data_IF_647431914159
#
_entry.id   IF_647431914159
#
_cell.length_a   1.000
_cell.length_b   1.000
_cell.length_c   1.000
_cell.angle_alpha   90.00
_cell.angle_beta   90.00
_cell.angle_gamma   90.00
#
_symmetry.space_group_name_H-M   'P 1'
#
loop_
_entity.id
_entity.type
_entity.pdbx_description
1 polymer ?
#
# COMPACT_ATOMS: atom_id res chain seq x y z
N UNK A 1 28.03 -35.15 -2.84
CA UNK A 1 29.29 -34.18 -2.39
C UNK A 1 29.50 -33.27 -3.40
N UNK A 2 28.46 -31.54 -2.72
CA UNK A 2 29.60 -31.38 -1.31
C UNK A 2 27.77 -30.54 -0.84
N UNK A 3 27.74 -30.91 0.32
CA UNK A 3 26.97 -29.81 1.15
C UNK A 3 26.80 -28.45 1.26
N UNK A 4 25.94 -27.66 1.41
CA UNK A 4 25.05 -26.15 1.57
C UNK A 4 25.16 -26.21 3.10
N UNK A 5 25.84 -25.44 4.32
CA UNK A 5 26.35 -25.18 5.22
C UNK A 5 24.40 -24.81 5.97
N UNK A 6 23.97 -25.90 6.83
CA UNK A 6 23.25 -25.78 7.58
C UNK A 6 23.40 -24.92 8.85
N UNK A 7 23.04 -23.39 8.94
CA UNK A 7 23.53 -21.88 9.03
C UNK A 7 22.37 -21.82 10.35
N UNK A 8 21.74 -21.32 11.50
CA UNK A 8 20.76 -21.14 12.45
C UNK A 8 19.81 -19.92 11.73
N UNK A 9 18.23 -20.31 11.03
CA UNK A 9 17.71 -19.48 10.21
C UNK A 9 17.55 -18.31 10.52
N UNK A 10 17.86 -17.18 9.38
CA UNK A 10 17.60 -16.10 9.54
C UNK A 10 15.94 -15.89 10.00
N UNK A 11 15.63 -15.40 10.56
CA UNK A 11 13.97 -14.70 10.44
C UNK A 11 13.84 -14.22 9.29
N UNK A 12 13.39 -14.75 8.28
CA UNK A 12 12.52 -14.45 6.96
C UNK A 12 11.59 -13.05 7.64
N UNK A 13 11.21 -12.15 7.61
CA UNK A 13 9.97 -11.30 7.68
C UNK A 13 9.85 -11.10 5.88
N UNK A 14 9.11 -12.51 5.34
CA UNK A 14 8.90 -12.11 4.10
C UNK A 14 9.33 -11.28 2.49
N UNK A 15 9.83 -11.94 2.24
CA UNK A 15 9.95 -11.34 0.53
C UNK A 15 8.70 -10.74 0.02
N UNK A 16 8.72 -9.42 -0.12
CA UNK A 16 7.53 -8.37 -0.87
C UNK A 16 7.20 -9.94 -2.51
N UNK A 17 6.18 -10.25 -2.60
CA UNK A 17 5.85 -11.30 -4.21
C UNK A 17 6.22 -10.37 -5.19
N UNK A 18 6.91 -10.73 -6.34
CA UNK A 18 7.19 -10.09 -7.40
C UNK A 18 5.41 -9.13 -7.79
N UNK A 19 5.72 -7.94 -8.20
CA UNK A 19 4.34 -7.40 -8.32
C UNK A 19 3.97 -6.88 -7.22
N UNK A 20 3.91 -5.95 -6.26
CA UNK A 20 3.63 -4.58 -5.26
C UNK A 20 2.37 -4.13 -6.13
N UNK A 21 1.13 -4.19 -5.35
CA UNK A 21 -0.04 -3.43 -6.22
C UNK A 21 -0.37 -2.49 -4.60
N UNK A 22 -1.01 -1.73 -4.04
CA UNK A 22 -1.35 -1.09 -3.05
C UNK A 22 -1.66 -1.83 -1.68
N UNK A 23 -1.90 -2.65 -1.29
CA UNK A 23 -1.56 -4.02 -0.49
C UNK A 23 -0.45 -4.24 -0.23
N UNK A 24 0.36 -4.70 -1.09
CA UNK A 24 1.30 -4.77 -0.48
C UNK A 24 2.25 -3.91 -0.12
N UNK A 25 2.52 -2.61 -0.58
CA UNK A 25 2.90 -1.53 -0.31
C UNK A 25 2.23 -1.03 1.53
N UNK A 26 0.85 -0.83 1.29
CA UNK A 26 0.45 -1.09 3.16
C UNK A 26 1.09 -1.97 3.81
N UNK A 27 1.23 -3.56 3.41
CA UNK A 27 1.62 -3.75 4.27
C UNK A 27 3.58 -4.21 4.65
N UNK A 28 4.16 -3.49 3.66
CA UNK A 28 5.38 -3.19 4.32
C UNK A 28 5.40 -1.88 4.81
N UNK A 29 4.96 -1.08 4.34
CA UNK A 29 4.50 0.30 5.95
C UNK A 29 4.01 -0.19 7.14
N UNK A 30 3.12 -0.88 7.28
CA UNK A 30 2.64 -1.63 7.81
C UNK A 30 3.95 -2.46 9.18
N UNK A 31 4.54 -3.52 8.54
CA UNK A 31 5.49 -3.91 9.42
C UNK A 31 6.80 -2.74 9.58
N UNK A 32 7.53 -1.77 8.17
CA UNK A 32 8.48 -0.85 9.10
C UNK A 32 7.61 0.13 9.82
N UNK A 33 6.72 0.26 10.02
CA UNK A 33 6.32 1.43 11.48
C UNK A 33 6.11 0.77 12.76
N UNK A 34 6.35 -0.77 12.23
CA UNK A 34 6.39 -1.61 13.87
C UNK A 34 8.09 -1.50 14.25
N UNK A 35 8.97 -1.86 13.44
CA UNK A 35 10.15 -2.13 13.27
C UNK A 35 11.08 -0.79 13.17
N UNK A 36 10.78 0.08 12.31
CA UNK A 36 11.91 0.85 11.95
C UNK A 36 11.10 2.55 12.62
N UNK A 37 10.32 2.73 12.81
CA UNK A 37 9.50 3.97 13.21
C UNK A 37 10.24 4.53 14.70
N UNK A 38 10.76 5.36 14.95
CA UNK A 38 11.16 6.40 16.08
C UNK A 38 12.64 5.77 16.29
N UNK A 39 12.90 4.83 15.38
CA UNK A 39 14.93 4.68 15.55
C UNK A 39 15.70 5.03 14.68
N UNK A 40 16.68 5.42 14.88
CA UNK A 40 18.04 6.49 14.56
C UNK A 40 18.51 4.84 13.46
N UNK A 41 18.99 5.84 12.10
CA UNK A 41 18.77 4.87 10.95
C UNK A 41 20.31 5.58 10.29
N UNK A 42 21.18 4.53 9.71
CA UNK A 42 22.08 4.63 8.92
C UNK A 42 21.83 4.48 7.79
N UNK A 43 21.61 5.34 6.76
CA UNK A 43 21.20 5.28 5.68
C UNK A 43 22.72 5.18 4.40
N UNK A 44 22.77 3.87 4.03
CA UNK A 44 23.87 3.72 2.77
C UNK A 44 23.15 3.92 1.17
N UNK A 45 23.62 3.84 0.46
CA UNK A 45 23.52 3.50 -1.38
C UNK A 45 24.13 2.72 -1.77
N UNK A 46 23.99 1.40 -1.70
CA UNK A 46 24.68 0.41 -1.92
C UNK A 46 25.29 0.42 -3.39
N UNK A 47 24.00 0.72 -4.47
CA UNK A 47 24.72 0.84 -6.08
C UNK A 47 25.35 1.74 -5.93
N UNK A 48 25.28 2.91 -5.26
CA UNK A 48 25.31 4.31 -5.81
C UNK A 48 24.14 5.10 -6.33
N UNK A 49 22.91 4.58 -6.62
CA UNK A 49 22.16 5.85 -7.58
C UNK A 49 21.25 6.54 -6.29
N UNK A 50 21.55 6.36 -5.19
CA UNK A 50 20.66 7.18 -4.55
C UNK A 50 21.52 7.48 -3.13
N UNK A 51 22.94 7.80 -3.90
CA UNK A 51 24.00 8.69 -2.61
C UNK A 51 23.90 10.13 -1.82
N UNK A 52 22.73 10.67 -2.43
CA UNK A 52 22.34 12.26 -2.17
C UNK A 52 21.51 12.11 -1.49
N UNK A 53 20.49 11.17 -1.69
CA UNK A 53 19.12 10.79 -0.42
C UNK A 53 19.73 9.93 1.03
N UNK A 54 20.48 9.22 0.56
CA UNK A 54 21.37 8.51 2.00
C UNK A 54 22.18 9.55 2.84
N UNK A 55 22.68 10.54 2.28
CA UNK A 55 23.12 11.50 2.69
C UNK A 55 22.65 12.76 3.56
N UNK A 56 21.40 12.99 2.72
CA UNK A 56 20.39 13.71 2.97
C UNK A 56 19.60 12.81 4.35
N UNK A 57 19.24 11.80 4.51
CA UNK A 57 18.77 11.30 5.62
C UNK A 57 20.24 11.21 6.97
N UNK A 58 21.04 10.73 6.65
CA UNK A 58 21.91 10.81 7.40
C UNK A 58 22.09 12.28 8.52
N UNK A 59 22.07 12.98 7.27
CA UNK A 59 22.44 14.90 7.64
C UNK A 59 20.75 15.44 8.73
N UNK A 60 19.73 14.74 8.36
CA UNK A 60 18.37 14.67 9.04
C UNK A 60 18.31 13.89 10.19
N UNK A 61 19.62 13.40 11.07
CA UNK A 61 19.43 12.80 12.03
C UNK A 61 19.15 11.75 12.03
N UNK A 62 18.74 10.87 11.12
CA UNK A 62 18.62 9.28 10.31
C UNK A 62 17.24 8.63 11.18
N UNK A 63 16.61 9.66 12.23
CA UNK A 63 15.66 9.28 12.75
C UNK A 63 14.18 8.91 11.80
N UNK A 64 13.59 7.93 11.88
CA UNK A 64 12.53 7.75 11.13
C UNK A 64 11.38 7.94 11.51
N UNK A 65 10.88 8.96 11.25
CA UNK A 65 9.84 9.46 12.56
C UNK A 65 8.54 9.15 11.95
N UNK A 66 8.01 8.94 10.66
CA UNK A 66 6.53 9.00 10.13
C UNK A 66 6.71 8.18 8.58
N UNK A 67 6.01 7.15 8.35
CA UNK A 67 5.83 7.02 7.00
C UNK A 67 4.62 6.97 6.35
N UNK A 68 3.80 7.04 5.39
CA UNK A 68 2.69 7.23 5.02
C UNK A 68 2.60 6.41 3.52
N UNK A 69 1.43 6.08 3.42
CA UNK A 69 1.24 5.37 1.95
C UNK A 69 0.54 5.74 1.24
N UNK A 70 0.21 6.21 0.01
CA UNK A 70 -0.88 6.51 -1.07
C UNK A 70 -0.31 5.80 -2.30
N UNK A 71 -1.41 4.53 -2.22
CA UNK A 71 -1.71 3.73 -3.35
C UNK A 71 -0.48 2.79 -3.49
N UNK A 72 -0.08 2.69 -4.60
CA UNK A 72 1.29 2.27 -4.78
C UNK A 72 3.01 3.34 -4.40
N UNK A 73 2.78 4.33 -3.54
CA UNK A 73 3.52 5.28 -2.97
C UNK A 73 4.02 5.50 -1.71
N UNK A 74 5.37 4.68 -0.86
CA UNK A 74 5.69 4.68 0.18
C UNK A 74 6.85 6.12 0.09
N UNK A 75 6.49 7.22 1.70
CA UNK A 75 7.00 7.90 1.87
C UNK A 75 7.41 8.02 3.04
N UNK A 76 8.93 7.93 3.59
CA UNK A 76 9.37 7.54 4.85
C UNK A 76 10.02 9.23 5.17
N UNK A 77 9.54 9.80 6.09
CA UNK A 77 10.01 10.86 6.69
C UNK A 77 11.17 10.99 7.75
N UNK A 78 12.41 11.44 7.42
CA UNK A 78 13.67 11.62 8.24
C UNK A 78 14.15 12.61 9.16
N UNK A 79 13.74 12.83 10.15
CA UNK A 79 14.35 14.02 11.13
C UNK A 79 13.51 14.14 11.99
N UNK A 80 13.74 15.34 12.92
CA UNK A 80 13.44 16.00 13.77
C UNK A 80 12.05 16.31 13.40
N UNK A 81 11.09 16.08 14.37
CA UNK A 81 9.48 15.76 13.87
C UNK A 81 9.03 17.65 13.98
N UNK A 82 8.38 17.90 12.65
CA UNK A 82 7.99 19.51 12.73
C UNK A 82 9.13 20.35 12.42
N UNK A 83 10.18 20.57 12.00
CA UNK A 83 11.23 21.44 11.12
C UNK A 83 11.66 21.36 10.06
N UNK A 84 12.22 22.02 9.36
CA UNK A 84 12.76 22.27 8.02
C UNK A 84 13.96 21.34 8.16
N UNK A 85 14.19 20.36 8.36
CA UNK A 85 15.54 19.70 8.43
C UNK A 85 14.52 18.37 8.15
N UNK A 86 13.12 17.98 8.05
CA UNK A 86 12.69 16.94 7.70
C UNK A 86 12.92 16.56 6.00
N UNK A 87 13.86 15.16 5.68
CA UNK A 87 13.47 14.47 4.25
C UNK A 87 12.77 13.56 4.14
N UNK A 88 12.07 13.60 2.84
CA UNK A 88 10.82 12.45 2.94
C UNK A 88 11.40 11.85 1.63
N UNK A 89 11.57 10.64 1.77
CA UNK A 89 12.22 9.51 0.40
C UNK A 89 10.63 8.78 0.33
N UNK A 90 10.52 9.18 -1.48
CA UNK A 90 9.84 8.27 -1.72
C UNK A 90 9.93 7.40 -2.78
N UNK A 91 9.17 6.46 -2.33
CA UNK A 91 9.53 5.03 -2.93
C UNK A 91 8.23 4.13 -3.54
N UNK A 92 8.78 3.69 -5.17
CA UNK A 92 7.67 3.39 -5.60
C UNK A 92 8.65 1.65 -6.25
N UNK A 93 8.41 0.42 -5.68
CA UNK A 93 8.91 -0.31 -6.65
C UNK A 93 8.74 -0.82 -7.56
N UNK A 94 7.45 -0.59 -8.50
CA UNK A 94 7.69 -0.99 -9.88
C UNK A 94 7.22 -2.52 -10.01
N UNK A 95 7.38 -3.32 -11.01
CA UNK A 95 7.63 -4.56 -10.96
C UNK A 95 8.19 -5.87 -10.52
N UNK A 96 9.73 -5.09 -9.91
CA UNK A 96 10.04 -6.47 -9.04
C UNK A 96 10.81 -5.57 -8.08
N UNK A 97 10.84 -4.62 -7.09
CA UNK A 97 10.70 -3.74 -5.96
C UNK A 97 10.75 -4.83 -4.69
N UNK A 98 11.56 -4.53 -4.20
CA UNK A 98 11.27 -5.02 -2.86
C UNK A 98 12.00 -4.13 -1.75
N UNK A 99 11.17 -4.46 -0.26
CA UNK A 99 11.91 -3.80 0.88
C UNK A 99 12.08 -4.67 2.29
N UNK A 100 12.75 -5.50 2.40
CA UNK A 100 13.31 -6.62 3.22
C UNK A 100 14.19 -5.88 4.69
N UNK A 101 13.39 -6.28 5.44
CA UNK A 101 14.41 -5.87 6.98
C UNK A 101 14.76 -7.31 7.50
N UNK A 102 15.88 -7.37 7.93
CA UNK A 102 17.15 -8.70 8.33
C UNK A 102 17.26 -7.91 9.46
N UNK A 103 17.49 -9.10 10.39
CA UNK A 103 17.73 -9.00 11.79
C UNK A 103 19.24 -10.23 12.20
N UNK A 104 20.06 -9.10 13.10
CA UNK A 104 21.48 -9.94 13.06
C UNK A 104 22.17 -10.36 12.07
N UNK A 105 21.54 -11.42 11.06
CA UNK A 105 22.21 -12.02 9.66
C UNK A 105 21.37 -11.25 9.03
N UNK A 106 21.97 -10.47 7.83
CA UNK A 106 21.45 -9.52 6.81
C UNK A 106 22.82 -10.39 5.11
N UNK A 107 22.36 -10.71 4.17
CA UNK A 107 22.52 -11.44 3.18
C UNK A 107 23.21 -9.67 2.42
N UNK A 108 24.40 -10.05 1.67
CA UNK A 108 25.32 -9.23 0.78
C UNK A 108 24.15 -7.98 0.26
N UNK A 109 24.41 -7.14 -0.04
CA UNK A 109 23.68 -6.36 -1.16
C UNK A 109 24.03 -6.39 -2.39
N UNK A 110 23.33 -6.57 -3.42
CA UNK A 110 22.79 -6.61 -4.82
C UNK A 110 22.93 -5.48 -5.60
N UNK A 111 23.38 -5.57 -7.02
CA UNK A 111 23.42 -4.27 -7.61
C UNK A 111 22.35 -3.35 -7.80
N UNK A 112 20.86 -4.41 -7.27
CA UNK A 112 19.82 -3.44 -7.27
C UNK A 112 19.23 -2.87 -6.08
N UNK A 113 20.11 -3.27 -4.74
CA UNK A 113 20.23 -2.40 -3.67
C UNK A 113 20.61 -1.00 -3.73
N UNK A 114 19.26 -0.23 -3.67
CA UNK A 114 19.47 1.57 -2.96
C UNK A 114 19.48 1.85 -2.57
N UNK A 115 19.02 1.33 -1.56
CA UNK A 115 18.78 2.10 -0.25
C UNK A 115 19.04 1.06 1.27
N UNK A 116 19.81 1.08 1.55
CA UNK A 116 20.35 0.44 2.96
C UNK A 116 20.13 0.81 4.59
N UNK A 117 19.43 0.65 5.19
CA UNK A 117 18.79 1.35 6.69
C UNK A 117 19.19 0.37 7.36
N UNK A 118 20.16 0.99 8.31
CA UNK A 118 20.52 0.19 9.37
C UNK A 118 20.12 1.10 10.91
N UNK A 119 20.02 -0.02 12.08
CA UNK A 119 19.64 0.78 13.11
C UNK A 119 20.96 0.79 14.14
N UNK A 120 21.38 2.39 14.60
CA UNK A 120 22.31 2.38 15.28
C UNK A 120 21.99 2.89 16.48
N UNK A 121 20.48 2.95 16.96
CA UNK A 121 20.42 2.91 18.68
C UNK A 121 20.83 1.79 19.61
N UNK A 122 21.74 1.43 19.12
CA UNK A 122 22.26 0.00 19.96
C UNK A 122 21.17 -1.08 20.77
N UNK A 123 20.47 -1.15 19.34
CA UNK A 123 18.82 -2.21 20.07
C UNK A 123 19.56 -4.02 19.50
N UNK A 124 19.07 -4.52 20.52
CA UNK A 124 18.97 -6.02 19.55
C UNK A 124 18.05 -6.48 19.46
N UNK A 125 17.75 -7.29 18.37
CA UNK A 125 18.86 -7.93 17.47
C UNK A 125 18.92 -6.42 16.36
N UNK A 126 20.18 -6.12 15.69
CA UNK A 126 20.60 -5.07 14.76
C UNK A 126 19.56 -5.14 13.90
N UNK A 127 19.07 -4.22 13.31
CA UNK A 127 17.88 -4.41 11.74
C UNK A 127 18.50 -4.02 10.94
N UNK A 128 18.64 -4.39 9.50
CA UNK A 128 19.12 -3.66 8.32
C UNK A 128 17.97 -4.15 7.39
N UNK A 129 17.12 -2.57 6.54
CA UNK A 129 16.58 -3.17 5.40
C UNK A 129 17.12 -2.39 4.44
N UNK A 130 16.62 -3.47 3.34
CA UNK A 130 17.37 -2.83 2.18
C UNK A 130 16.59 -3.20 1.22
N UNK A 131 16.57 -1.85 0.25
CA UNK A 131 15.45 -1.66 -1.14
C UNK A 131 16.16 -1.47 -1.89
N UNK A 132 15.66 -2.24 -3.06
CA UNK A 132 15.57 -2.11 -4.00
C UNK A 132 14.14 -1.64 -4.78
N UNK A 133 14.43 -0.93 -5.61
CA UNK A 133 12.95 -0.31 -6.31
C UNK A 133 12.88 0.38 -7.54
N UNK A 134 12.36 0.71 -8.10
CA UNK A 134 12.59 1.31 -9.95
C UNK A 134 12.54 2.62 -9.33
N UNK A 135 11.44 3.41 -8.25
CA UNK A 135 11.73 5.06 -7.99
C UNK A 135 12.50 4.95 -6.33
N UNK A 136 13.93 5.72 -6.30
CA UNK A 136 13.46 5.95 -4.80
C UNK A 136 14.03 7.60 -4.93
N UNK A 137 13.66 8.34 -4.36
CA UNK A 137 13.81 9.66 -4.95
C UNK A 137 13.82 10.40 -3.54
N UNK A 138 14.41 11.75 -2.76
CA UNK A 138 13.90 12.42 -1.48
C UNK A 138 14.08 14.04 -1.93
N UNK A 139 12.95 14.49 -1.18
CA UNK A 139 13.10 15.99 -1.14
C UNK A 139 12.04 16.48 -0.05
N UNK A 140 11.87 17.70 -0.08
CA UNK A 140 11.39 18.78 1.03
C UNK A 140 9.32 17.80 1.01
N UNK A 141 9.10 17.76 2.33
CA UNK A 141 7.96 17.13 2.93
C UNK A 141 6.86 17.88 1.56
N UNK A 142 6.85 19.48 1.63
CA UNK A 142 5.62 19.70 0.45
C UNK A 142 5.89 19.46 -0.63
N UNK A 143 7.31 19.31 -1.26
CA UNK A 143 7.37 18.68 -2.96
C UNK A 143 7.10 17.24 -3.08
N UNK A 144 8.06 16.43 -1.71
CA UNK A 144 8.54 14.81 -2.31
C UNK A 144 7.08 14.50 -1.73
N UNK A 145 6.14 15.00 -0.49
CA UNK A 145 5.01 14.07 -0.01
C UNK A 145 3.81 15.16 -0.41
N UNK A 146 3.10 16.22 -0.64
CA UNK A 146 1.66 17.06 -0.75
C UNK A 146 1.85 16.93 -1.98
N UNK A 147 2.91 17.46 -3.09
CA UNK A 147 2.50 17.70 -4.38
C UNK A 147 2.36 15.96 -5.12
N UNK A 148 3.05 15.36 -4.39
CA UNK A 148 2.64 13.56 -5.14
C UNK A 148 1.19 13.73 -4.54
N UNK A 149 0.60 13.44 -3.64
CA UNK A 149 -0.04 12.94 -2.78
C UNK A 149 -1.36 13.34 -3.80
N UNK A 150 -1.17 15.01 -3.94
CA UNK A 150 -2.50 16.08 -4.51
C UNK A 150 -2.99 15.38 -5.77
N UNK A 151 -1.67 14.56 -6.85
CA UNK A 151 -2.45 13.99 -7.75
C UNK A 151 -2.76 12.75 -7.73
N UNK A 152 -2.80 11.96 -6.66
CA UNK A 152 -3.48 10.64 -6.41
C UNK A 152 -5.01 10.90 -6.04
N UNK A 153 -5.47 10.18 -7.05
CA UNK A 153 -7.00 9.38 -6.43
C UNK A 153 -7.01 8.84 -5.45
N UNK A 154 -8.16 8.96 -4.57
CA UNK A 154 -8.62 8.15 -3.35
C UNK A 154 -7.48 6.32 -3.21
N UNK A 155 -7.25 6.27 -1.84
CA UNK A 155 -6.68 5.06 -1.44
C UNK A 155 -7.69 4.47 -1.09
N UNK A 156 -8.00 3.12 -1.24
CA UNK A 156 -9.47 2.26 -0.89
C UNK A 156 -8.88 1.67 0.40
N UNK A 157 -7.29 1.70 1.01
CA UNK A 157 -6.74 1.48 1.92
C UNK A 157 -6.72 2.43 3.21
N UNK A 158 -6.78 3.62 2.95
CA UNK A 158 -6.85 4.66 3.82
C UNK A 158 -7.92 5.22 4.55
N UNK A 159 -7.71 5.49 5.56
CA UNK A 159 -9.41 5.26 6.36
C UNK A 159 -9.82 7.24 6.11
N UNK A 160 -8.92 7.88 5.46
CA UNK A 160 -9.85 9.09 4.62
C UNK A 160 -10.06 9.30 3.12
N UNK A 161 -10.35 7.72 2.76
CA UNK A 161 -10.53 7.39 1.19
C UNK A 161 -12.06 8.34 1.05
N UNK A 162 -11.78 8.99 0.32
CA UNK A 162 -13.13 9.56 -0.26
C UNK A 162 -13.84 8.89 -1.32
N UNK A 163 -14.74 7.66 -1.35
CA UNK A 163 -15.64 7.35 -2.24
C UNK A 163 -16.32 7.93 -3.57
N UNK A 164 -16.89 9.41 -2.86
CA UNK A 164 -17.28 10.31 -4.01
C UNK A 164 -16.79 10.71 -4.60
N UNK A 165 -15.21 11.05 -4.47
CA UNK A 165 -14.34 11.54 -5.55
C UNK A 165 -14.22 10.40 -6.22
N UNK A 166 -13.98 9.36 -6.42
CA UNK A 166 -13.79 7.78 -6.92
C UNK A 166 -15.18 7.71 -7.84
N UNK A 167 -16.26 7.79 -7.54
CA UNK A 167 -17.33 8.06 -8.12
C UNK A 167 -17.70 8.98 -9.61
N UNK A 168 -17.61 9.99 -8.92
CA UNK A 168 -17.64 10.84 -9.41
C UNK A 168 -16.29 11.36 -10.66
N UNK A 169 -15.55 10.74 -10.60
CA UNK A 169 -14.17 11.02 -11.90
C UNK A 169 -14.43 10.13 -12.42
N UNK A 170 -15.00 8.61 -12.29
CA UNK A 170 -15.69 7.84 -13.11
C UNK A 170 -16.81 7.99 -13.88
N UNK A 171 -18.07 8.54 -13.29
CA UNK A 171 -18.92 9.07 -13.94
C UNK A 171 -18.68 10.21 -14.88
N UNK A 172 -17.48 11.18 -15.28
CA UNK A 172 -17.09 11.94 -15.66
C UNK A 172 -16.25 11.14 -17.16
N UNK A 173 -15.83 9.88 -17.23
CA UNK A 173 -14.74 9.36 -17.75
C UNK A 173 -15.65 8.65 -19.05
N UNK A 174 -15.50 9.15 -20.62
CA UNK A 174 -16.36 8.21 -21.49
C UNK A 174 -14.68 6.57 -21.43
N UNK A 175 -13.96 6.63 -21.03
CA UNK A 175 -12.83 5.55 -21.42
C UNK A 175 -13.54 4.76 -20.41
N UNK A 176 -13.09 3.13 -20.96
CA UNK A 176 -13.74 1.77 -20.13
C UNK A 176 -13.05 1.54 -19.01
N UNK A 177 -13.93 1.37 -18.10
CA UNK A 177 -13.50 1.24 -16.48
C UNK A 177 -12.39 0.77 -15.98
N UNK A 178 -12.37 -0.94 -17.22
CA UNK A 178 -10.63 -1.41 -17.08
C UNK A 178 -9.48 -0.01 -17.09
N UNK A 179 -9.40 0.57 -17.92
CA UNK A 179 -8.80 1.88 -18.31
C UNK A 179 -8.61 2.82 -16.70
N UNK A 180 -9.66 3.34 -16.13
CA UNK A 180 -9.84 4.20 -15.45
C UNK A 180 -9.85 3.68 -13.95
N UNK A 181 -9.71 1.84 -13.79
CA UNK A 181 -8.94 1.56 -13.02
C UNK A 181 -7.16 1.26 -12.67
N UNK A 182 -7.17 1.96 -13.30
CA UNK A 182 -5.29 1.86 -13.88
C UNK A 182 -4.94 2.78 -13.60
N UNK A 183 -5.72 4.28 -13.80
CA UNK A 183 -5.46 5.83 -13.43
C UNK A 183 -5.02 5.82 -12.13
N UNK A 184 -4.15 6.15 -11.57
CA UNK A 184 -3.38 6.47 -10.18
C UNK A 184 -3.85 7.95 -9.84
N UNK A 185 -4.46 8.61 -10.53
CA UNK A 185 -5.60 9.74 -10.82
C UNK A 185 -7.04 9.94 -9.95
N UNK A 186 -7.45 8.37 -10.79
CA UNK A 186 -8.98 8.37 -10.53
C UNK A 186 -9.05 7.12 -9.48
N UNK A 187 -8.13 6.19 -8.74
CA UNK A 187 -7.93 5.63 -7.97
C UNK A 187 -6.26 4.72 -8.08
N UNK A 188 -5.89 5.03 -6.62
CA UNK A 188 -4.73 5.35 -6.52
C UNK A 188 -4.73 3.84 -5.75
N UNK A 189 -3.34 2.80 -6.33
CA UNK A 189 -2.87 1.87 -5.79
C UNK A 189 -3.54 0.47 -6.03
N UNK A 190 -4.70 0.43 -6.72
CA UNK A 190 -5.13 -0.56 -7.63
C UNK A 190 -4.22 -0.81 -9.07
N UNK A 191 -3.60 -1.98 -9.78
CA UNK A 191 -3.24 -2.71 -10.42
C UNK A 191 -3.99 -3.60 -11.37
N UNK A 192 -2.90 -4.37 -11.94
CA UNK A 192 -3.79 -5.08 -12.86
C UNK A 192 -4.70 -6.33 -12.80
N UNK A 193 -3.86 -6.96 -11.69
CA UNK A 193 -4.44 -7.97 -10.86
C UNK A 193 -6.14 -7.67 -10.22
N UNK A 194 -5.36 -6.74 -9.46
CA UNK A 194 -6.86 -6.33 -8.45
C UNK A 194 -8.04 -5.83 -9.60
N UNK A 195 -7.60 -4.70 -10.55
CA UNK A 195 -8.88 -4.79 -12.06
C UNK A 195 -9.16 -5.98 -12.48
N UNK A 196 -8.80 -6.83 -12.58
CA UNK A 196 -9.08 -8.17 -13.43
C UNK A 196 -10.15 -8.87 -12.09
N UNK A 197 -9.64 -8.63 -10.71
CA UNK A 197 -10.09 -9.45 -10.21
C UNK A 197 -11.41 -9.01 -9.96
N UNK A 198 -11.67 -7.47 -9.67
CA UNK A 198 -12.49 -6.65 -9.04
C UNK A 198 -13.65 -6.08 -9.74
N UNK A 199 -13.24 -6.67 -11.26
CA UNK A 199 -14.61 -6.28 -12.12
C UNK A 199 -15.20 -7.79 -12.64
N UNK A 200 -14.43 -8.62 -12.80
CA UNK A 200 -14.92 -10.18 -12.36
C UNK A 200 -15.77 -9.85 -11.22
N UNK A 201 -15.33 -9.71 -10.14
CA UNK A 201 -15.95 -9.99 -9.05
C UNK A 201 -17.57 -9.06 -8.98
N UNK A 202 -17.54 -7.71 -9.74
CA UNK A 202 -18.34 -7.11 -9.57
C UNK A 202 -19.51 -7.69 -11.00
N UNK A 203 -19.11 -8.21 -12.26
CA UNK A 203 -20.03 -8.71 -13.03
C UNK A 203 -19.22 -8.01 -14.51
N UNK A 204 -18.65 -6.19 -13.98
CA UNK A 204 -18.55 -5.77 -14.39
C UNK A 204 -17.48 -5.68 -16.38
N UNK A 205 -18.15 -5.19 -17.10
CA UNK A 205 -17.04 -5.49 -18.47
C UNK A 205 -15.78 -4.79 -18.48
N UNK A 206 -14.41 -5.08 -18.85
CA UNK A 206 -13.63 -4.22 -18.58
C UNK A 206 -13.57 -2.63 -19.61
N UNK A 207 -14.25 -2.74 -20.88
CA UNK A 207 -14.13 -2.68 -21.90
C UNK A 207 -15.64 -1.59 -21.56
N UNK A 208 -16.69 -1.38 -20.50
CA UNK A 208 -17.81 -1.02 -20.13
C UNK A 208 -16.92 0.59 -20.42
N UNK A 209 -17.40 1.86 -20.59
CA UNK A 209 -17.64 3.53 -20.17
C UNK A 209 -17.89 3.01 -18.74
N UNK A 210 -16.65 4.00 -18.10
CA UNK A 210 -16.99 4.19 -17.05
C UNK A 210 -18.18 5.25 -16.63
N UNK A 211 -18.25 6.13 -17.38
CA UNK A 211 -19.93 6.76 -17.31
C UNK A 211 -20.91 6.39 -17.49
N UNK A 212 -20.90 5.09 -17.69
CA UNK A 212 -22.08 4.55 -18.46
C UNK A 212 -22.31 3.73 -16.97
N UNK A 213 -21.59 3.33 -16.10
CA UNK A 213 -22.04 3.07 -14.85
C UNK A 213 -22.79 3.75 -13.98
N UNK A 214 -23.67 3.74 -13.18
CA UNK A 214 -24.65 3.92 -12.46
C UNK A 214 -23.68 4.25 -10.61
N UNK A 215 -24.09 5.34 -10.19
CA UNK A 215 -23.47 5.87 -9.32
C UNK A 215 -23.56 4.35 -8.32
N UNK A 216 -24.78 3.63 -8.31
CA UNK A 216 -24.47 2.08 -7.22
C UNK A 216 -23.61 1.47 -7.55
N UNK A 217 -23.69 1.14 -8.83
CA UNK A 217 -22.40 0.53 -9.17
C UNK A 217 -21.40 0.69 -8.75
N UNK A 218 -21.07 1.98 -9.29
CA UNK A 218 -19.69 2.60 -8.71
C UNK A 218 -19.25 2.15 -7.47
N UNK A 219 -20.72 2.56 -6.48
CA UNK A 219 -20.12 2.58 -5.02
C UNK A 219 -19.79 1.10 -4.82
N UNK A 220 -20.46 0.33 -5.27
CA UNK A 220 -20.44 -1.61 -5.44
C UNK A 220 -19.10 -1.75 -5.52
N UNK A 221 -18.81 -1.51 -6.69
CA UNK A 221 -17.19 -1.52 -7.20
C UNK A 221 -16.55 -0.88 -6.08
N UNK A 222 -16.40 0.25 -5.89
CA UNK A 222 -15.54 0.47 -4.82
C UNK A 222 -15.25 -0.53 -3.84
N UNK A 223 -16.50 -0.64 -2.52
CA UNK A 223 -16.69 -1.78 -1.85
C UNK A 223 -15.84 -2.90 -1.97
N UNK A 224 -16.18 -3.55 -3.34
CA UNK A 224 -15.62 -4.71 -3.79
C UNK A 224 -14.09 -4.84 -4.02
N UNK A 225 -13.65 -3.54 -4.12
CA UNK A 225 -11.81 -3.30 -4.55
C UNK A 225 -11.24 -2.94 -2.99
N UNK A 226 -12.31 -2.13 -2.01
CA UNK A 226 -11.85 -2.04 -0.60
C UNK A 226 -11.52 -3.57 -0.08
N UNK A 227 -12.73 -4.19 -0.05
CA UNK A 227 -12.91 -5.76 0.43
C UNK A 227 -11.32 -6.59 0.18
N UNK A 228 -11.27 -6.73 -1.35
CA UNK A 228 -10.19 -7.54 -1.86
C UNK A 228 -9.18 -6.91 -1.61
N UNK A 229 -8.87 -5.64 -1.56
CA UNK A 229 -7.53 -4.76 -1.11
C UNK A 229 -7.32 -4.83 0.39
N UNK A 230 -8.29 -5.04 0.84
CA UNK A 230 -7.97 -5.36 2.74
C UNK A 230 -7.51 -7.00 3.24
N UNK A 231 -8.53 -7.95 2.28
CA UNK A 231 -8.02 -9.42 2.38
C UNK A 231 -6.49 -9.20 2.23
N UNK A 232 -6.52 -9.03 0.98
CA UNK A 232 -4.85 -9.29 0.16
C UNK A 232 -3.68 -8.47 1.15
N UNK A 233 -4.09 -7.22 1.98
CA UNK A 233 -3.24 -6.53 3.27
C UNK A 233 -2.98 -7.52 4.40
N UNK A 234 -3.90 -8.16 4.38
CA UNK A 234 -4.30 -8.61 6.11
C UNK A 234 -3.50 -10.21 6.26
N UNK A 235 -3.85 -11.15 4.47
CA UNK A 235 -3.27 -12.34 4.42
C UNK A 235 -1.84 -12.60 4.05
N UNK A 236 -1.76 -10.79 3.31
CA UNK A 236 -0.19 -11.11 2.73
C UNK A 236 -0.18 -11.33 1.55
N UNK A 237 -1.10 -12.23 0.83
CA UNK A 237 -1.68 -12.78 -0.48
C UNK A 237 -2.60 -11.23 -1.46
N UNK A 238 -2.01 -11.47 -2.59
CA UNK A 238 -2.96 -10.65 -3.37
C UNK A 238 -4.23 -11.70 -3.58
N UNK A 239 -4.41 -12.96 -3.25
CA UNK A 239 -5.97 -13.86 -3.68
C UNK A 239 -6.57 -13.13 -2.12
N UNK A 240 -5.95 -12.57 -1.14
CA UNK A 240 -6.63 -12.33 -0.38
C UNK A 240 -6.41 -13.72 0.60
N UNK A 241 -8.08 -14.10 1.20
CA UNK A 241 -8.41 -15.75 1.39
C UNK A 241 -8.16 -16.98 0.67
N UNK A 242 -8.44 -16.64 -0.50
CA UNK A 242 -8.94 -17.25 -1.50
C UNK A 242 -7.43 -17.80 -1.64
N UNK A 243 -7.07 -19.02 -2.10
CA UNK A 243 -6.62 -20.15 -2.76
C UNK A 243 -5.90 -19.39 -4.00
N UNK A 244 -6.88 -19.32 -4.91
CA UNK A 244 -6.63 -19.07 -6.46
C UNK A 244 -7.20 -18.12 -7.02
N UNK A 245 -6.49 -17.52 -7.90
CA UNK A 245 -7.45 -16.12 -8.88
C UNK A 245 -8.79 -16.68 -9.25
N UNK A 246 -9.48 -15.67 -9.36
CA UNK A 246 -10.97 -15.84 -9.80
C UNK A 246 -11.18 -15.52 -11.63
N UNK A 247 -10.14 -14.95 -11.94
CA UNK A 247 -10.20 -14.90 -13.72
C UNK A 247 -8.69 -14.47 -14.02
N UNK A 248 -7.39 -14.02 -12.95
CA UNK A 248 -6.20 -13.63 -13.31
C UNK A 248 -5.73 -14.38 -14.06
N UNK A 249 -5.31 -14.77 -15.29
CA UNK A 249 -4.24 -15.62 -15.59
C UNK A 249 -4.81 -17.19 -15.81
N UNK A 250 -6.35 -16.87 -15.63
CA UNK A 250 -6.70 -18.71 -16.02
C UNK A 250 -7.40 -18.80 -17.25
N UNK A 251 -7.72 -20.11 -17.76
CA UNK A 251 -8.17 -20.41 -18.64
C UNK A 251 -10.04 -20.67 -18.37
N UNK A 252 -10.40 -21.01 -17.31
CA UNK A 252 -11.39 -20.88 -16.27
C UNK A 252 -11.65 -20.24 -15.33
N UNK A 253 -12.97 -19.63 -15.06
CA UNK A 253 -12.88 -18.50 -14.45
C UNK A 253 -13.93 -19.51 -13.09
N UNK A 254 -13.89 -18.69 -11.80
CA UNK A 254 -14.18 -18.94 -10.55
C UNK A 254 -16.08 -19.86 -10.78
N UNK A 255 -16.58 -19.78 -11.63
CA UNK A 255 -17.73 -19.81 -12.13
C UNK A 255 -17.89 -20.36 -13.25
N UNK A 256 -16.62 -21.14 -13.36
CA UNK A 256 -16.84 -21.84 -14.66
C UNK A 256 -17.11 -21.66 -15.92
N UNK A 257 -17.09 -20.40 -16.34
CA UNK A 257 -16.96 -19.81 -17.69
C UNK A 257 -15.44 -19.56 -18.07
N UNK A 258 -15.47 -19.76 -19.37
CA UNK A 258 -14.37 -19.18 -20.08
C UNK A 258 -13.86 -17.89 -20.23
N UNK A 259 -12.42 -17.85 -20.12
CA UNK A 259 -11.59 -16.32 -20.00
C UNK A 259 -11.13 -16.54 -21.30
N UNK A 260 -11.56 -15.00 -21.46
CA UNK A 260 -10.79 -14.78 -22.61
C UNK A 260 -9.64 -13.64 -21.91
N UNK A 261 -9.07 -12.40 -23.16
CA UNK A 261 -8.20 -12.06 -22.80
C UNK A 261 -8.13 -10.93 -23.53
N UNK A 262 -7.16 -9.74 -22.94
CA UNK A 262 -7.53 -8.64 -23.79
C UNK A 262 -6.73 -7.41 -23.79
N UNK A 263 -5.94 -6.65 -24.71
CA UNK A 263 -4.69 -5.60 -24.60
C UNK A 263 -5.44 -4.37 -24.02
N UNK A 264 -5.59 -4.17 -22.42
CA UNK A 264 -5.62 -2.59 -22.46
C UNK A 264 -4.85 -2.28 -21.58
N UNK A 265 -4.38 -0.37 -22.01
CA UNK A 265 -3.20 0.10 -21.45
C UNK A 265 -1.89 -0.55 -21.88
N UNK A 266 -1.42 -1.43 -22.61
CA UNK A 266 -0.09 -2.70 -22.54
C UNK A 266 0.00 -3.27 -21.91
N UNK A 267 -1.40 -3.76 -21.31
CA UNK A 267 -1.37 -4.98 -20.16
C UNK A 267 -2.39 -5.92 -20.67
N UNK A 268 -2.45 -7.26 -20.62
CA UNK A 268 -3.62 -8.15 -20.73
C UNK A 268 -4.42 -8.18 -19.60
N UNK A 269 -5.70 -7.85 -19.38
CA UNK A 269 -6.41 -8.03 -18.76
C UNK A 269 -7.53 -9.48 -19.46
N UNK A 270 -8.14 -10.23 -18.42
CA UNK A 270 -8.69 -11.11 -18.12
C UNK A 270 -10.56 -10.99 -18.10
N UNK A 271 -11.30 -11.89 -18.94
CA UNK A 271 -12.70 -11.76 -18.68
C UNK A 271 -13.09 -12.84 -19.02
N UNK A 272 -14.21 -12.81 -18.23
CA UNK A 272 -15.42 -14.30 -17.88
C UNK A 272 -16.48 -13.98 -18.91
N UNK A 273 -16.37 -14.90 -20.22
CA UNK A 273 -17.35 -14.62 -20.98
C UNK A 273 -18.66 -14.53 -20.45
N UNK A 274 -18.69 -15.45 -19.60
CA UNK A 274 -20.04 -15.91 -18.74
C UNK A 274 -21.12 -14.64 -18.13
N UNK A 275 -19.97 -13.88 -17.31
CA UNK A 275 -20.23 -13.03 -15.60
C UNK A 275 -19.88 -11.64 -16.75
N UNK A 276 -18.88 -11.51 -17.51
CA UNK A 276 -18.81 -9.93 -17.94
C UNK A 276 -19.23 -9.89 -19.04
N UNK A 277 -20.02 -9.72 -19.07
CA UNK A 277 -20.80 -9.18 -20.67
C UNK A 277 -20.58 -7.46 -20.64
N UNK A 278 -20.19 -7.25 -22.35
CA UNK A 278 -20.49 -5.62 -22.58
C UNK A 278 -21.96 -5.43 -23.04
N UNK A 279 -22.51 -4.22 -22.55
CA UNK A 279 -23.54 -3.76 -22.86
C UNK A 279 -23.45 -2.28 -23.85
N UNK A 280 -23.29 -2.84 -24.56
CA UNK A 280 -23.52 -1.49 -25.73
C UNK A 280 -24.60 -0.58 -25.89
N UNK A 281 -25.92 -0.84 -25.25
CA UNK A 281 -26.66 0.02 -24.98
C UNK A 281 -26.43 1.00 -24.28
N UNK A 282 -25.61 1.12 -22.95
CA UNK A 282 -25.45 1.68 -22.03
C UNK A 282 -25.71 3.48 -22.47
N UNK A 283 -26.35 4.18 -22.25
CA UNK A 283 -26.39 5.81 -21.82
C UNK A 283 -25.36 6.06 -20.83
N UNK A 284 -24.89 7.36 -20.99
CA UNK A 284 -23.98 8.16 -20.11
C UNK A 284 -24.84 8.03 -19.25
N UNK A 285 -24.70 8.05 -17.41
CA UNK A 285 -25.23 8.54 -16.26
C UNK A 285 -25.10 9.97 -16.30
N UNK A 286 -25.67 11.18 -15.95
CA UNK A 286 -25.46 12.51 -15.51
C UNK A 286 -24.95 12.06 -14.44
N UNK A 287 -23.73 13.11 -14.27
CA UNK A 287 -22.88 13.34 -13.34
C UNK A 287 -23.66 13.85 -11.71
N UNK A 288 -23.61 13.63 -10.81
CA UNK A 288 -24.30 13.95 -9.41
C UNK A 288 -24.04 15.86 -9.72
N UNK A 289 -25.13 16.23 -9.26
CA UNK A 289 -24.82 18.10 -9.40
C UNK A 289 -23.54 18.15 -8.39
N UNK A 290 -23.03 19.15 -8.75
CA UNK A 290 -21.72 19.68 -7.67
C UNK A 290 -20.72 19.59 -7.94
N UNK A 291 -20.26 18.42 -8.48
CA UNK A 291 -18.80 18.30 -8.90
C UNK A 291 -18.26 18.52 -10.19
N UNK A 292 -17.59 19.63 -9.66
CA UNK A 292 -16.39 20.63 -11.09
C UNK A 292 -15.98 19.36 -11.15
N UNK A 293 -15.67 19.31 -12.57
CA UNK A 293 -14.76 18.52 -13.31
C UNK A 293 -13.28 18.35 -13.32
N UNK A 294 -12.81 17.48 -12.35
CA UNK A 294 -11.07 18.19 -12.24
C UNK A 294 -10.42 17.57 -13.78
N UNK A 295 -10.70 18.07 -14.46
CA UNK A 295 -10.33 17.96 -15.72
C UNK A 295 -8.31 18.11 -15.22
N UNK A 296 -8.01 17.35 -16.31
CA UNK A 296 -6.83 17.31 -16.37
C UNK A 296 -6.42 18.32 -17.37
N UNK A 297 -6.53 19.93 -16.78
CA UNK A 297 -5.88 21.20 -18.18
C UNK A 297 -5.01 21.11 -17.81
N UNK A 298 -4.23 21.00 -19.20
CA UNK A 298 -2.88 21.60 -19.12
C UNK A 298 -2.96 22.73 -19.00
N UNK A 299 -1.97 23.31 -17.66
CA UNK A 299 -1.99 24.07 -17.09
C UNK A 299 -0.56 25.25 -17.85
N UNK A 300 -1.16 25.54 -19.06
CA UNK A 300 -0.51 27.02 -19.56
C UNK A 300 -0.92 28.16 -17.97
N UNK A 301 -0.38 28.76 -17.52
CA UNK A 301 -1.16 29.92 -16.10
C UNK A 301 -0.63 29.09 -14.72
N UNK A 302 0.27 28.22 -14.15
CA UNK A 302 0.34 28.26 -13.02
C UNK A 302 1.68 29.13 -13.17
N UNK A 303 0.97 30.27 -12.08
CA UNK A 303 1.95 31.57 -11.61
C UNK A 303 2.47 30.50 -10.20
N UNK A 304 3.48 30.67 -9.56
CA UNK A 304 3.89 29.97 -8.68
C UNK A 304 3.49 30.70 -7.34
N UNK A 305 3.65 29.43 -6.24
CA UNK A 305 3.22 29.79 -4.72
C UNK A 305 3.92 31.16 -4.63
N UNK A 306 4.53 32.49 -4.98
CA UNK A 306 4.89 33.56 -4.62
C UNK A 306 3.69 34.41 -4.39
N UNK A 307 2.32 34.28 -5.26
CA UNK A 307 1.27 35.45 -4.81
C UNK A 307 -0.07 35.31 -3.96
N UNK A 308 0.12 34.20 -3.02
CA UNK A 308 -0.53 33.96 -2.06
C UNK A 308 -0.46 34.24 -0.83
N UNK A 309 0.75 34.71 -0.63
CA UNK A 309 1.34 35.45 0.58
C UNK A 309 1.24 37.33 0.78
N UNK A 310 0.40 37.43 -0.28
CA UNK A 310 0.20 39.12 -0.40
C UNK A 310 -0.91 39.30 0.65
N UNK A 311 -2.38 38.90 0.64
CA UNK A 311 -3.55 39.09 1.26
C UNK A 311 -3.95 38.49 2.32
N UNK A 312 -2.82 37.97 3.47
CA UNK A 312 -3.34 37.44 4.06
C UNK A 312 -2.10 37.71 5.81
N UNK A 313 -1.40 38.87 5.94
CA UNK A 313 -0.59 39.64 6.54
C UNK A 313 -1.27 40.85 6.67
N UNK A 314 -2.61 41.22 6.76
CA UNK A 314 -3.63 42.51 6.97
C UNK A 314 -4.65 42.38 7.93
N UNK A 315 -4.75 41.78 8.74
CA UNK A 315 -6.04 41.50 9.19
C UNK A 315 -6.01 41.17 10.70
N UNK A 316 -4.90 40.55 11.27
CA UNK A 316 -4.35 39.97 12.44
C UNK A 316 -5.54 39.01 13.21
N UNK A 317 -6.23 38.13 12.99
CA UNK A 317 -7.29 37.40 13.39
C UNK A 317 -6.76 35.78 13.23
N UNK A 318 -6.13 35.70 14.43
CA UNK A 318 -5.66 33.50 13.93
C UNK A 318 -6.86 33.20 14.28
N UNK A 319 -6.87 31.76 13.32
CA UNK A 319 -7.49 30.90 13.12
C UNK A 319 -6.77 29.76 12.98
N UNK A 320 -6.68 28.92 13.33
CA UNK A 320 -7.08 27.95 15.02
C UNK A 320 -8.38 26.82 14.51
N UNK A 321 -7.67 26.20 12.94
CA UNK A 321 -7.98 24.49 13.51
C UNK A 321 -6.72 23.36 13.00
N UNK A 322 -6.91 23.01 14.84
CA UNK A 322 -6.00 21.55 14.89
C UNK A 322 -6.80 20.56 13.97
N UNK A 323 -6.11 19.62 12.94
CA UNK A 323 -6.56 18.11 12.90
C UNK A 323 -6.36 17.77 14.32
N UNK A 324 -7.31 17.86 15.83
CA UNK A 324 -7.02 16.29 16.40
C UNK A 324 -7.07 15.20 15.97
N UNK A 325 -6.67 14.29 15.78
CA UNK A 325 -7.04 13.13 15.72
C UNK A 325 -7.65 12.63 16.65
N UNK A 326 -9.41 12.26 16.33
CA UNK A 326 -9.90 11.43 17.52
C UNK A 326 -8.98 10.15 18.14
N UNK A 327 -8.62 10.43 19.02
CA UNK A 327 -8.50 9.69 20.09
C UNK A 327 -9.32 9.99 21.10
N UNK A 328 -10.05 9.07 21.29
CA UNK A 328 -11.12 8.85 22.25
C UNK A 328 -10.46 7.87 23.45
N UNK A 329 -10.34 8.05 24.54
CA UNK A 329 -9.72 7.00 25.80
C UNK A 329 -10.57 6.12 25.93
N UNK A 330 -11.52 5.80 25.03
CA UNK A 330 -13.10 4.59 25.14
C UNK A 330 -12.52 4.02 23.69
N UNK A 331 -11.91 4.27 22.58
CA UNK A 331 -11.35 3.29 21.19
C UNK A 331 -9.67 2.59 21.99
N UNK A 332 -9.13 3.67 22.73
CA UNK A 332 -7.91 3.17 23.24
C UNK A 332 -8.36 2.18 24.08
N UNK A 333 -8.88 2.02 25.52
CA UNK A 333 -9.69 1.34 26.13
C UNK A 333 -10.26 0.14 25.61
N UNK A 334 -10.68 0.17 24.47
CA UNK A 334 -11.14 -1.11 23.88
C UNK A 334 -10.26 -1.99 22.87
N UNK A 335 -9.38 -1.54 21.99
CA UNK A 335 -8.13 -1.82 21.74
C UNK A 335 -7.10 -2.41 22.45
N UNK A 336 -7.00 -2.15 24.13
CA UNK A 336 -5.96 -2.35 24.58
C UNK A 336 -6.75 -3.54 25.49
N UNK A 337 -8.13 -3.54 25.69
CA UNK A 337 -8.95 -4.83 25.99
C UNK A 337 -8.96 -5.92 25.33
N UNK A 338 -9.57 -5.74 24.12
CA UNK A 338 -9.41 -6.72 23.08
C UNK A 338 -7.99 -7.46 23.01
N UNK A 339 -7.07 -6.28 23.10
CA UNK A 339 -5.26 -7.07 23.11
C UNK A 339 -5.00 -8.16 24.36
N UNK A 340 -5.54 -7.76 25.16
CA UNK A 340 -5.27 -8.72 26.36
C UNK A 340 -5.91 -9.87 26.15
N UNK A 341 -7.63 -9.48 26.24
CA UNK A 341 -8.31 -10.76 25.76
C UNK A 341 -7.59 -11.83 25.14
N UNK A 342 -7.16 -11.61 23.72
CA UNK A 342 -6.36 -11.97 22.81
C UNK A 342 -5.10 -12.54 22.89
N UNK A 343 -4.68 -12.20 23.94
CA UNK A 343 -3.33 -12.59 25.24
C UNK A 343 -3.65 -13.71 26.31
N UNK A 344 -4.41 -13.99 26.60
CA UNK A 344 -5.11 -15.00 27.50
C UNK A 344 -5.46 -15.78 27.15
N UNK A 345 -5.93 -15.58 25.98
CA UNK A 345 -6.58 -16.67 24.82
C UNK A 345 -5.37 -17.60 24.39
N UNK A 346 -4.18 -17.13 23.88
CA UNK A 346 -3.21 -17.37 23.61
C UNK A 346 -2.83 -18.02 24.32
N UNK A 347 -2.16 -17.60 25.55
CA UNK A 347 -1.51 -18.21 26.80
C UNK A 347 -2.42 -19.52 27.34
N UNK A 348 -3.71 -19.61 26.89
CA UNK A 348 -4.55 -20.66 27.29
C UNK A 348 -4.19 -22.24 26.19
N UNK A 349 -4.05 -21.27 25.33
CA UNK A 349 -4.00 -22.12 24.18
C UNK A 349 -2.88 -23.14 24.08
N UNK A 350 -1.37 -22.22 24.40
CA UNK A 350 0.15 -22.70 24.87
C UNK A 350 0.16 -24.14 26.26
N UNK A 351 -0.62 -23.40 27.09
CA UNK A 351 -1.07 -24.41 28.07
C UNK A 351 -1.93 -25.46 28.12
N UNK A 352 -2.60 -25.90 26.90
CA UNK A 352 -3.19 -26.80 26.64
C UNK A 352 -2.48 -27.80 25.56
N UNK A 353 -1.67 -26.97 24.82
CA UNK A 353 -0.88 -27.67 23.88
C UNK A 353 0.49 -28.56 24.79
N UNK A 354 1.38 -28.30 25.98
CA UNK A 354 1.92 -27.84 26.59
C UNK A 354 1.47 -29.58 27.79
N UNK A 355 0.32 -29.68 27.82
CA UNK A 355 -0.01 -31.01 28.45
C UNK A 355 -0.91 -31.81 27.90
N UNK A 356 -1.02 -32.26 26.42
CA UNK A 356 -1.15 -33.00 25.35
C UNK A 356 0.43 -33.56 24.97
N UNK A 357 1.25 -32.61 25.03
CA UNK A 357 2.71 -32.87 24.53
C UNK A 357 3.42 -33.78 26.01
N UNK A 358 2.95 -33.30 27.25
CA UNK A 358 3.58 -34.49 28.70
C UNK A 358 2.69 -35.90 28.40
N UNK A 359 1.30 -35.60 28.57
CA UNK A 359 1.12 -36.96 28.50
C UNK A 359 1.70 -38.26 27.14
N UNK A 360 2.55 -37.39 25.67
CA UNK A 360 2.58 -38.15 24.88
C UNK A 360 3.59 -38.83 25.02
N UNK A 361 5.01 -37.71 25.91
CA UNK A 361 6.25 -38.24 26.13
C UNK A 361 5.97 -39.77 27.30
N UNK A 362 4.87 -39.01 28.56
CA UNK A 362 4.75 -40.62 29.48
C UNK A 362 4.79 -41.53 28.96
N UNK A 363 3.29 -41.72 27.60
CA UNK A 363 3.71 -42.75 27.23
C UNK A 363 4.15 -43.91 26.83
N UNK A 364 5.66 -42.69 26.44
CA UNK A 364 6.71 -43.36 25.61
C UNK A 364 8.16 -43.69 26.17
N UNK A 365 7.84 -43.75 27.59
CA UNK A 365 8.51 -43.98 28.35
C UNK A 365 8.24 -45.13 29.37
N UNK A 366 6.77 -45.20 29.83
CA UNK A 366 6.67 -46.97 30.05
C UNK A 366 6.38 -48.02 29.12
N UNK A 367 6.67 -47.94 27.90
CA UNK A 367 6.94 -48.49 26.66
C UNK A 367 8.45 -49.39 26.55
N UNK A 368 9.01 -48.98 27.34
CA UNK A 368 10.59 -49.13 27.12
C UNK A 368 11.06 -49.85 28.58
#
# INVERSE_FOLDING_TARGET
>A
RKGLPSGPSARWIRAAPAMVEGDGCHRVAAEHRRSLVGRKLKATSPNGRFRAGALAINKAGGVLVKIEVHGKNLFYFFGPNRTTSTVVVHIHFGMAGAFAVYAETEPDTTANTRLRLTTLDGSQPRLSGHLSAMTVEHGKPGVMYNTLAEKLGPDPLRADADVKRFTARCAGMKKPIGTVLMDQSAIAGVGNIYRSEVLYEAGVHPSQPANTLSSAELAGLWTTIVAQMQSGFRTGSIWGDRKEPLVYGREMSACGGAVTSMAMGGRTVYVCAKKQILDEARQPVAPPPGLVRSGTEHIEGVVPASVSEGRKRRTGEGLGVQHVALKDDATRKAALAWAAEKRCTAAAARRASAKSKGRAAGAKAASR
#
